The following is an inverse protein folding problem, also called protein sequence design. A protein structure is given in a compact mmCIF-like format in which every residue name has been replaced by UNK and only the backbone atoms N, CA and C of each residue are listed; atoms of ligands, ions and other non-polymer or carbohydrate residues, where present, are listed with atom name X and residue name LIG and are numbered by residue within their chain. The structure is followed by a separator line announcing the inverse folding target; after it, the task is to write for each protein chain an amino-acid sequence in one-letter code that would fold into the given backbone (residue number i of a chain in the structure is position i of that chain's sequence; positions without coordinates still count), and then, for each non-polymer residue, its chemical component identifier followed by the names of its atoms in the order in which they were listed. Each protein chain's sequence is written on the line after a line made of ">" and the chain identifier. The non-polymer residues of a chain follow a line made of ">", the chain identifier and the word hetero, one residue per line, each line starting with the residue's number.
data_IF_743527554701
#
_entry.id   IF_743527554701
#
_cell.length_a   1.000
_cell.length_b   1.000
_cell.length_c   1.000
_cell.angle_alpha   90.00
_cell.angle_beta   90.00
_cell.angle_gamma   90.00
#
_symmetry.space_group_name_H-M   'P 1'
#
loop_
_entity.id
_entity.type
_entity.pdbx_description
1 polymer ?
#
# COMPACT_ATOMS: atom_id res chain seq x y z
N UNK A 1 15.55 20.76 -7.11
CA UNK A 1 14.84 19.57 -7.13
C UNK A 1 14.74 19.38 -5.38
N UNK A 2 13.10 19.00 -5.64
CA UNK A 2 12.45 18.77 -4.53
C UNK A 2 12.18 17.17 -4.00
N UNK A 3 11.52 17.25 -2.79
CA UNK A 3 11.19 15.92 -2.69
C UNK A 3 9.93 15.10 -3.00
N UNK A 4 10.21 15.40 -4.36
CA UNK A 4 8.72 14.46 -4.88
C UNK A 4 7.55 15.16 -4.85
N UNK A 5 7.72 16.21 -4.23
CA UNK A 5 5.92 16.33 -3.67
C UNK A 5 5.00 16.97 -4.54
N UNK A 6 5.49 17.34 -6.14
CA UNK A 6 5.06 17.43 -7.28
C UNK A 6 3.83 16.24 -8.01
N UNK A 7 4.21 15.16 -7.47
CA UNK A 7 4.10 13.81 -7.24
C UNK A 7 3.30 12.97 -6.08
N UNK A 8 3.42 14.10 -5.67
CA UNK A 8 1.80 13.58 -3.80
C UNK A 8 0.42 12.93 -4.37
N UNK A 9 -0.24 13.23 -5.70
CA UNK A 9 -1.03 12.68 -5.33
C UNK A 9 -0.56 10.85 -5.93
N UNK A 10 0.16 11.02 -6.55
CA UNK A 10 0.87 8.85 -6.85
C UNK A 10 0.81 8.47 -5.79
N UNK A 11 1.87 9.14 -4.47
CA UNK A 11 2.36 8.89 -3.59
C UNK A 11 1.14 8.19 -2.92
N UNK A 12 0.00 9.12 -2.61
CA UNK A 12 -1.35 8.86 -2.08
C UNK A 12 -1.97 7.56 -2.26
N UNK A 13 -2.38 7.53 -3.74
CA UNK A 13 -2.59 6.41 -4.51
C UNK A 13 -1.45 5.29 -4.27
N UNK A 14 -0.69 5.11 -4.36
CA UNK A 14 0.44 3.70 -3.96
C UNK A 14 0.27 3.61 -2.89
N UNK A 15 0.29 4.23 -1.56
CA UNK A 15 0.47 4.24 -0.13
C UNK A 15 -0.97 2.95 0.19
N UNK A 16 -2.05 4.42 -0.61
CA UNK A 16 -3.27 3.79 0.31
C UNK A 16 -4.18 2.53 -0.40
N UNK A 17 -3.74 2.60 -2.19
CA UNK A 17 -3.84 1.05 -2.99
C UNK A 17 -3.66 -0.07 -1.88
N UNK A 18 -2.02 0.16 -0.92
CA UNK A 18 -1.13 -1.18 -0.94
C UNK A 18 -1.79 -1.51 0.74
N UNK A 19 -2.12 -0.59 1.49
CA UNK A 19 -2.69 -0.61 2.36
C UNK A 19 -4.06 -0.85 2.42
N UNK A 20 -5.14 -1.14 1.56
CA UNK A 20 -6.20 -1.27 1.45
C UNK A 20 -5.97 -2.98 0.73
N UNK A 21 -5.17 -3.44 0.15
CA UNK A 21 -4.96 -4.49 -0.49
C UNK A 21 -4.56 -5.58 0.66
N UNK A 22 -3.65 -4.97 1.33
CA UNK A 22 -3.13 -6.02 2.27
C UNK A 22 -4.45 -5.85 3.40
N UNK A 23 -5.07 -5.20 3.63
CA UNK A 23 -6.29 -5.00 4.97
C UNK A 23 -7.42 -5.98 4.20
N UNK A 24 -7.33 -5.80 2.95
CA UNK A 24 -8.59 -6.96 2.31
C UNK A 24 -8.25 -8.17 2.49
N UNK A 25 -6.86 -8.64 2.46
CA UNK A 25 -6.52 -9.97 2.53
C UNK A 25 -6.34 -10.61 4.13
N UNK A 26 -6.16 -9.63 4.72
CA UNK A 26 -6.40 -9.93 6.52
C UNK A 26 -8.03 -10.45 6.97
N UNK A 27 -8.89 -9.20 6.06
CA UNK A 27 -10.14 -9.39 6.62
C UNK A 27 -10.99 -10.55 5.77
N UNK A 28 -10.64 -10.96 4.50
CA UNK A 28 -10.97 -11.68 3.33
C UNK A 28 -10.18 -13.70 4.11
N UNK A 29 -9.41 -13.44 4.47
CA UNK A 29 -8.55 -14.51 5.32
C UNK A 29 -9.75 -14.87 6.67
N UNK A 30 -9.63 -13.73 7.79
CA UNK A 30 -10.80 -13.70 8.93
C UNK A 30 -12.16 -14.33 8.61
N UNK A 31 -12.83 -14.30 7.01
CA UNK A 31 -13.97 -14.14 6.96
C UNK A 31 -13.98 -15.64 6.32
N UNK A 32 -13.16 -16.52 5.67
CA UNK A 32 -12.49 -17.48 4.99
C UNK A 32 -12.64 -18.36 6.37
N UNK A 33 -11.80 -17.95 6.89
CA UNK A 33 -11.35 -19.31 8.22
C UNK A 33 -12.49 -19.34 8.64
N UNK A 34 -13.94 -18.94 8.61
CA UNK A 34 -15.12 -19.28 9.12
C UNK A 34 -15.21 -19.67 10.94
N UNK A 35 -14.79 -18.93 11.47
CA UNK A 35 -14.60 -18.80 13.21
C UNK A 35 -15.30 -17.56 13.50
N UNK A 36 -16.48 -17.35 12.83
CA UNK A 36 -16.90 -15.98 13.30
C UNK A 36 -18.46 -16.12 13.24
N UNK A 37 -19.04 -15.68 14.06
CA UNK A 37 -20.58 -15.85 14.26
C UNK A 37 -21.04 -15.03 13.21
N UNK A 38 -22.52 -15.00 12.84
CA UNK A 38 -23.07 -14.54 11.59
C UNK A 38 -23.75 -13.29 12.02
N UNK A 39 -23.46 -12.57 13.33
CA UNK A 39 -23.20 -11.02 13.66
C UNK A 39 -22.20 -10.37 13.82
N UNK A 40 -20.52 -11.11 13.96
CA UNK A 40 -19.68 -10.46 14.23
C UNK A 40 -18.95 -10.90 12.10
N UNK A 41 -19.62 -11.28 11.42
CA UNK A 41 -19.42 -11.63 10.44
C UNK A 41 -20.06 -10.25 9.32
N UNK A 42 -21.42 -10.20 9.68
CA UNK A 42 -21.94 -8.97 8.84
C UNK A 42 -21.17 -7.74 9.35
N UNK A 43 -20.56 -7.51 10.70
CA UNK A 43 -20.39 -6.37 11.47
C UNK A 43 -18.89 -5.95 10.54
N UNK A 44 -18.06 -7.48 10.48
CA UNK A 44 -16.58 -7.42 9.33
C UNK A 44 -17.13 -6.77 7.94
N UNK A 45 -18.31 -7.10 7.37
CA UNK A 45 -18.61 -6.61 5.90
C UNK A 45 -18.73 -5.00 6.23
N UNK A 46 -19.43 -4.44 6.92
CA UNK A 46 -19.78 -3.47 7.20
C UNK A 46 -18.47 -2.73 7.58
N UNK A 47 -17.36 -3.27 8.35
CA UNK A 47 -15.96 -2.65 8.13
C UNK A 47 -15.21 -2.14 7.13
N UNK A 48 -15.65 -3.29 6.15
CA UNK A 48 -15.37 -2.88 4.47
C UNK A 48 -15.10 -1.54 3.85
N UNK A 49 -16.37 -1.54 4.17
CA UNK A 49 -16.61 -0.25 4.00
C UNK A 49 -15.74 0.92 3.50
N UNK A 50 -14.89 1.22 4.45
CA UNK A 50 -14.13 2.10 4.78
C UNK A 50 -12.79 1.14 4.30
N UNK A 51 -12.68 0.30 3.56
CA UNK A 51 -11.98 -0.19 2.64
C UNK A 51 -11.84 0.52 1.48
N UNK A 52 -13.23 -0.03 1.23
CA UNK A 52 -13.44 0.65 -0.62
C UNK A 52 -13.69 2.49 -0.83
N UNK A 53 -14.13 2.95 0.32
CA UNK A 53 -13.66 4.45 0.61
C UNK A 53 -11.76 4.47 0.34
N UNK A 54 -11.48 4.07 1.39
CA UNK A 54 -10.30 4.72 1.36
C UNK A 54 -9.59 4.20 -0.44
N UNK A 55 -9.76 3.08 -1.02
CA UNK A 55 -9.49 2.67 -2.27
C UNK A 55 -10.34 3.97 -3.17
N UNK A 56 -11.09 4.28 -3.14
CA UNK A 56 -12.21 5.39 -3.84
C UNK A 56 -11.02 6.84 -3.83
N UNK A 57 -10.88 7.12 -2.93
CA UNK A 57 -9.61 8.59 -2.57
C UNK A 57 -8.43 7.82 -3.10
N UNK A 58 -7.93 6.96 -3.14
CA UNK A 58 -6.59 6.77 -3.86
C UNK A 58 -7.11 6.86 -5.22
N UNK A 59 -8.05 6.15 -5.91
CA UNK A 59 -7.60 6.52 -7.45
C UNK A 59 -8.66 7.75 -8.11
N UNK A 60 -9.09 8.33 -6.84
CA UNK A 60 -9.52 10.23 -7.22
C UNK A 60 -7.17 10.63 -7.11
N UNK A 61 -7.02 10.17 -6.15
CA UNK A 61 -5.47 10.85 -6.39
C UNK A 61 -5.03 10.62 -7.69
N UNK A 62 -5.31 9.22 -8.26
CA UNK A 62 -4.66 8.55 -9.42
C UNK A 62 -4.80 9.27 -10.71
N UNK A 63 -6.25 9.62 -10.34
CA UNK A 63 -6.86 10.91 -11.82
C UNK A 63 -6.48 12.26 -11.62
N UNK A 64 -5.98 12.54 -10.35
CA UNK A 64 -5.73 14.09 -10.04
C UNK A 64 -4.54 14.35 -11.01
N UNK A 65 -3.68 13.45 -10.45
CA UNK A 65 -2.09 13.59 -11.63
C UNK A 65 -2.14 13.36 -13.05
N UNK A 66 -3.21 12.83 -13.68
CA UNK A 66 -3.42 12.73 -14.59
C UNK A 66 -3.92 14.24 -15.63
N UNK A 67 -2.61 14.66 -16.79
CA UNK A 67 -2.89 16.36 -16.89
C UNK A 67 -4.15 16.23 -18.01
N UNK A 68 -4.75 15.37 -18.43
CA UNK A 68 -6.15 15.25 -18.89
C UNK A 68 -7.32 13.77 -18.74
N UNK A 69 -7.49 13.76 -17.42
CA UNK A 69 -8.79 13.13 -17.16
C UNK A 69 -10.00 11.99 -18.24
N UNK A 70 -10.35 13.01 -18.62
CA UNK A 70 -11.15 12.45 -20.00
C UNK A 70 -10.57 11.57 -20.68
N UNK A 71 -9.43 11.25 -21.02
CA UNK A 71 -8.20 10.76 -21.95
C UNK A 71 -7.69 9.42 -20.87
N UNK A 72 -8.07 9.67 -19.85
CA UNK A 72 -7.66 8.28 -18.74
C UNK A 72 -8.11 6.66 -19.24
N UNK A 73 -9.42 6.80 -20.34
CA UNK A 73 -10.51 6.15 -20.46
C UNK A 73 -9.45 5.41 -21.53
N UNK A 74 -8.65 6.09 -22.39
CA UNK A 74 -7.81 5.81 -23.61
C UNK A 74 -6.34 4.51 -23.30
N UNK A 75 -6.53 4.85 -21.98
CA UNK A 75 -5.27 4.21 -21.80
C UNK A 75 -5.88 2.53 -21.70
N UNK A 76 -6.71 1.83 -21.37
CA UNK A 76 -7.54 0.84 -21.31
C UNK A 76 -7.15 -0.06 -22.64
N UNK A 77 -7.33 0.83 -24.17
CA UNK A 77 -6.64 0.30 -25.00
C UNK A 77 -5.54 -0.59 -25.18
N UNK A 78 -4.47 0.09 -24.41
CA UNK A 78 -3.33 -0.62 -24.09
C UNK A 78 -3.26 -2.02 -23.23
N UNK A 79 -3.99 -2.70 -22.44
CA UNK A 79 -4.12 -3.53 -21.40
C UNK A 79 -2.95 -4.35 -22.48
N UNK A 80 -2.09 -5.07 -21.76
CA UNK A 80 -1.02 -6.36 -21.99
C UNK A 80 0.07 -6.21 -22.79
N UNK A 81 0.07 -4.39 -23.44
CA UNK A 81 1.22 -3.52 -23.89
C UNK A 81 2.36 -2.42 -23.10
N UNK A 82 1.09 -1.76 -22.13
CA UNK A 82 1.91 -0.59 -21.38
C UNK A 82 1.29 -0.83 -19.81
N UNK A 83 2.46 -1.04 -18.91
CA UNK A 83 2.77 -1.11 -17.41
C UNK A 83 1.62 -0.16 -16.61
N UNK A 84 1.23 1.19 -17.11
CA UNK A 84 0.49 1.61 -16.90
C UNK A 84 -0.77 1.66 -16.94
N UNK A 85 -0.85 0.72 -18.18
CA UNK A 85 -2.56 0.00 -18.57
C UNK A 85 -3.10 -0.53 -17.47
N UNK A 86 -2.27 -1.58 -17.39
CA UNK A 86 -2.20 -2.58 -16.70
C UNK A 86 -2.44 -2.33 -15.61
N UNK A 87 -1.99 -1.43 -14.89
CA UNK A 87 -2.17 -1.15 -13.37
C UNK A 87 -3.88 -0.45 -13.30
N UNK A 88 -4.40 0.41 -14.09
CA UNK A 88 -5.38 0.85 -14.33
C UNK A 88 -6.05 -0.21 -14.36
N UNK A 89 -6.34 -0.92 -15.15
CA UNK A 89 -6.86 -2.42 -15.70
C UNK A 89 -7.36 -3.22 -14.19
N UNK A 90 -6.04 -3.93 -13.49
CA UNK A 90 -6.33 -4.69 -12.26
C UNK A 90 -6.24 -3.94 -11.04
N UNK A 91 -6.33 -2.25 -10.91
CA UNK A 91 -6.37 -1.96 -9.73
C UNK A 91 -8.22 -1.79 -9.88
N UNK A 92 -8.82 -1.27 -11.22
CA UNK A 92 -10.41 -0.96 -11.73
C UNK A 92 -10.96 -2.28 -11.02
N UNK A 93 -10.60 -3.64 -11.40
CA UNK A 93 -11.01 -5.29 -11.22
C UNK A 93 -11.03 -5.64 -10.29
N UNK A 94 -9.99 -5.13 -9.49
CA UNK A 94 -9.64 -5.48 -7.87
C UNK A 94 -10.67 -5.04 -7.51
N UNK A 95 -11.16 -3.46 -7.41
CA UNK A 95 -12.03 -2.93 -6.88
C UNK A 95 -13.61 -3.20 -7.30
N UNK A 96 -13.88 -3.44 -8.33
CA UNK A 96 -15.17 -4.49 -9.00
C UNK A 96 -15.63 -5.00 -8.19
N UNK A 97 -14.27 -5.97 -8.05
CA UNK A 97 -14.19 -7.34 -7.68
C UNK A 97 -14.84 -7.40 -5.85
N UNK A 98 -14.08 -6.56 -5.34
CA UNK A 98 -14.07 -6.23 -4.07
C UNK A 98 -14.96 -5.72 -3.93
N UNK A 99 -15.56 -4.59 -4.42
CA UNK A 99 -16.85 -3.77 -4.42
C UNK A 99 -18.09 -4.21 -4.55
N UNK A 100 -17.93 -5.27 -5.80
CA UNK A 100 -19.53 -6.19 -5.62
C UNK A 100 -19.20 -7.11 -4.88
N UNK A 101 -18.51 -7.99 -4.53
CA UNK A 101 -18.40 -8.87 -3.25
C UNK A 101 -19.18 -8.03 -2.16
N UNK A 102 -18.79 -6.98 -1.33
CA UNK A 102 -19.05 -6.23 -0.71
C UNK A 102 -20.46 -6.51 -0.47
N UNK A 103 -21.06 -5.20 -1.79
CA UNK A 103 -22.16 -5.27 -1.71
C UNK A 103 -22.88 -6.28 -1.22
N UNK A 104 -23.13 -7.57 -2.53
CA UNK A 104 -23.93 -8.66 -2.36
C UNK A 104 -23.77 -9.05 -1.18
N UNK A 105 -22.49 -9.35 -0.30
CA UNK A 105 -22.65 -9.92 1.15
C UNK A 105 -23.73 -8.67 1.88
N UNK A 106 -23.42 -7.44 1.81
CA UNK A 106 -24.38 -6.75 2.74
C UNK A 106 -25.70 -6.90 2.85
N UNK A 107 -25.93 -6.76 0.96
CA UNK A 107 -27.62 -7.64 0.89
C UNK A 107 -27.91 -8.93 1.32
N UNK A 108 -27.15 -9.52 2.30
CA UNK A 108 -27.33 -11.35 2.13
C UNK A 108 -27.73 -12.02 0.89
N UNK A 109 -27.58 -12.03 -0.06
CA UNK A 109 -27.05 -11.85 -1.87
C UNK A 109 -26.29 -13.07 -1.50
N UNK A 110 -25.25 -13.37 -1.13
CA UNK A 110 -23.99 -14.03 -1.11
C UNK A 110 -23.86 -15.21 -0.65
N UNK A 111 -23.92 -16.19 -0.98
CA UNK A 111 -23.86 -18.36 -0.74
C UNK A 111 -22.75 -18.23 -0.29
N UNK A 112 -22.47 -18.97 0.97
CA UNK A 112 -21.22 -18.80 1.98
C UNK A 112 -19.98 -19.23 1.39
N UNK A 113 -20.43 -20.49 0.49
CA UNK A 113 -19.08 -21.44 -0.34
C UNK A 113 -18.97 -20.21 -1.56
N UNK A 114 -19.83 -19.78 -2.49
CA UNK A 114 -19.21 -19.12 -3.24
C UNK A 114 -18.48 -17.62 -2.85
N UNK A 115 -18.97 -17.57 -1.66
CA UNK A 115 -18.29 -15.84 -0.87
C UNK A 115 -16.75 -16.35 -0.52
N UNK A 116 -16.66 -17.57 -0.01
CA UNK A 116 -15.08 -17.75 0.36
C UNK A 116 -13.96 -18.27 -0.89
N UNK A 117 -14.92 -18.61 -2.39
CA UNK A 117 -13.93 -18.57 -3.65
C UNK A 117 -13.52 -16.95 -3.90
N UNK A 118 -14.69 -15.83 -4.08
CA UNK A 118 -14.75 -14.83 -4.44
C UNK A 118 -13.53 -14.24 -3.80
N UNK A 119 -13.93 -14.24 -2.47
CA UNK A 119 -12.70 -13.58 -1.97
C UNK A 119 -11.19 -13.93 -1.83
N UNK A 120 -11.02 -15.31 -2.39
CA UNK A 120 -9.92 -15.95 -2.63
C UNK A 120 -9.51 -15.45 -3.96
N UNK A 121 -10.50 -15.12 -4.64
CA UNK A 121 -10.17 -14.43 -6.19
C UNK A 121 -9.53 -13.53 -6.05
N UNK A 122 -10.47 -12.34 -5.46
CA UNK A 122 -9.90 -10.63 -5.08
C UNK A 122 -8.94 -10.42 -4.44
N UNK A 123 -8.50 -11.45 -3.53
CA UNK A 123 -6.82 -11.74 -2.90
C UNK A 123 -5.75 -12.34 -3.86
N UNK A 124 -6.26 -12.59 -5.17
CA UNK A 124 -5.10 -12.44 -6.18
C UNK A 124 -5.29 -11.73 -6.81
N UNK A 125 -6.65 -11.00 -7.06
CA UNK A 125 -6.74 -10.07 -8.35
C UNK A 125 -5.92 -8.53 -7.15
N UNK A 126 -6.08 -8.09 -5.98
CA UNK A 126 -5.05 -7.31 -5.73
C UNK A 126 -3.33 -8.04 -5.50
N UNK A 127 -3.39 -8.44 -4.94
CA UNK A 127 -1.83 -8.72 -5.40
C UNK A 127 -1.01 -8.54 -7.05
N UNK A 128 -2.16 -8.78 -8.26
CA UNK A 128 -2.04 -8.75 -9.19
C UNK A 128 -1.93 -7.30 -9.58
N UNK A 129 -2.54 -6.63 -8.82
CA UNK A 129 -2.70 -4.93 -8.69
C UNK A 129 -1.59 -4.11 -8.08
N UNK A 130 -0.95 -4.65 -7.27
CA UNK A 130 0.32 -4.39 -6.56
C UNK A 130 1.42 -4.64 -7.36
N UNK A 131 1.25 -5.54 -8.11
CA UNK A 131 2.61 -6.12 -9.15
C UNK A 131 2.50 -4.60 -10.36
N UNK A 132 1.41 -5.02 -10.95
CA UNK A 132 1.02 -4.12 -11.68
C UNK A 132 1.77 -2.56 -11.48
N UNK A 133 1.33 -1.97 -10.30
CA UNK A 133 1.91 -0.86 -9.65
C UNK A 133 3.44 -0.87 -10.13
N UNK A 134 4.06 -2.12 -9.31
CA UNK A 134 5.59 -2.17 -9.31
C UNK A 134 6.18 -1.60 -10.98
N UNK A 135 5.41 -2.54 -11.72
CA UNK A 135 6.05 -2.08 -13.59
C UNK A 135 5.66 -1.21 -13.93
N UNK A 136 4.74 -0.67 -13.10
CA UNK A 136 5.53 1.14 -13.76
C UNK A 136 5.92 1.95 -14.08
N UNK A 137 7.06 1.39 -12.71
CA UNK A 137 8.03 2.29 -12.19
C UNK A 137 9.43 0.97 -12.44
N UNK A 138 9.29 0.25 -13.34
CA UNK A 138 10.33 -0.91 -13.86
C UNK A 138 10.74 -0.62 -15.18
N UNK A 139 11.00 1.11 -15.14
CA UNK A 139 11.61 1.21 -16.97
C UNK A 139 13.03 1.60 -17.05
N UNK A 140 14.06 0.97 -17.99
CA UNK A 140 14.54 0.35 -18.39
C UNK A 140 15.92 2.22 -18.24
N UNK A 141 15.33 2.84 -18.82
CA UNK A 141 15.88 4.44 -19.01
C UNK A 141 15.74 5.40 -17.49
N UNK A 142 15.36 4.65 -16.36
CA UNK A 142 14.92 5.09 -14.96
C UNK A 142 16.05 4.65 -13.84
N UNK A 143 17.35 4.36 -14.03
CA UNK A 143 18.36 3.36 -13.17
C UNK A 143 17.92 3.32 -11.82
N UNK A 144 17.61 4.39 -11.22
CA UNK A 144 17.91 4.49 -9.59
C UNK A 144 16.15 3.75 -9.42
N UNK A 145 15.32 3.87 -10.62
CA UNK A 145 13.87 2.87 -10.66
C UNK A 145 13.91 1.32 -10.73
N UNK A 146 14.87 0.96 -11.25
CA UNK A 146 14.74 -0.06 -12.56
C UNK A 146 15.45 -1.16 -11.81
N UNK A 147 15.38 -1.60 -10.31
CA UNK A 147 15.49 -2.81 -9.32
C UNK A 147 15.11 -3.05 -8.74
N UNK A 148 15.54 -4.11 -7.98
CA UNK A 148 14.80 -4.94 -6.87
C UNK A 148 14.13 -4.56 -5.68
N UNK A 149 14.82 -2.50 -5.52
CA UNK A 149 14.38 -2.71 -4.26
C UNK A 149 13.24 -1.42 -4.00
N UNK A 150 12.98 -1.55 -6.00
CA UNK A 150 11.79 -1.05 -6.21
C UNK A 150 10.58 -1.88 -6.03
N UNK A 151 10.62 -3.04 -6.65
CA UNK A 151 8.94 -3.94 -6.24
C UNK A 151 9.62 -4.42 -4.36
N UNK A 152 10.54 -4.75 -4.20
CA UNK A 152 10.83 -4.97 -2.84
C UNK A 152 9.54 -4.05 -1.77
N UNK A 153 9.99 -2.52 -1.90
CA UNK A 153 9.54 -1.10 -1.50
C UNK A 153 8.14 -1.47 -1.11
N UNK A 154 7.35 -1.53 -2.43
CA UNK A 154 5.96 -1.91 -2.73
C UNK A 154 5.19 -2.94 -2.14
N UNK A 155 5.78 -3.77 -2.50
CA UNK A 155 5.27 -4.86 -1.47
C UNK A 155 5.57 -4.53 -0.04
N UNK A 156 6.22 -4.32 -0.13
CA UNK A 156 6.74 -4.11 1.79
C UNK A 156 5.85 -3.50 2.51
N UNK A 157 5.09 -2.25 1.87
CA UNK A 157 4.47 -1.00 2.21
C UNK A 157 2.78 -1.63 2.33
N UNK A 158 2.73 -2.60 1.51
CA UNK A 158 1.42 -3.61 1.42
C UNK A 158 1.38 -4.63 2.92
N UNK A 159 2.47 -4.59 3.33
CA UNK A 159 2.68 -5.63 4.77
C UNK A 159 2.89 -5.08 5.82
N UNK A 160 3.97 -3.16 5.71
CA UNK A 160 3.77 -3.05 6.78
C UNK A 160 2.08 -2.34 7.09
N UNK A 161 1.40 -1.44 6.33
CA UNK A 161 0.51 -0.71 6.77
C UNK A 161 -1.17 -1.83 6.36
N UNK A 162 -1.34 -3.06 5.68
CA UNK A 162 -2.04 -3.63 5.64
C UNK A 162 -2.66 -4.61 6.73
N UNK A 163 -1.39 -5.14 7.06
CA UNK A 163 -1.98 -5.66 8.31
C UNK A 163 -2.06 -4.39 9.42
N UNK A 164 -2.02 -3.33 9.85
CA UNK A 164 -2.55 -2.43 10.94
C UNK A 164 -3.51 -2.28 10.37
N UNK A 165 -4.31 -1.98 9.33
CA UNK A 165 -5.30 -1.27 8.61
C UNK A 165 -6.53 -2.61 8.93
N UNK A 166 -6.23 -3.40 8.68
CA UNK A 166 -6.76 -5.05 8.40
C UNK A 166 -6.93 -5.09 10.27
N UNK A 167 -6.26 -5.89 10.97
CA UNK A 167 -6.19 -5.52 12.03
C UNK A 167 -7.49 -4.21 13.12
N UNK A 168 -7.10 -2.86 12.92
CA UNK A 168 -8.43 -2.24 12.98
C UNK A 168 -9.23 -2.16 12.33
N UNK A 169 -9.83 -2.65 11.57
CA UNK A 169 -11.12 -3.28 10.48
C UNK A 169 -11.92 -4.01 11.83
N UNK A 170 -11.23 -5.19 11.82
CA UNK A 170 -11.21 -5.98 12.11
C UNK A 170 -11.62 -5.93 13.65
N UNK A 171 -10.53 -5.28 14.14
CA UNK A 171 -11.18 -4.44 16.16
C UNK A 171 -12.18 -3.89 16.12
N UNK A 172 -12.52 -2.78 15.41
CA UNK A 172 -13.52 -2.15 15.05
C UNK A 172 -14.85 -2.70 14.99
N UNK A 173 -14.88 -4.04 14.14
CA UNK A 173 -15.96 -4.66 14.11
C UNK A 173 -16.56 -5.64 15.09
N UNK A 174 -15.09 -5.92 16.16
CA UNK A 174 -15.41 -6.61 17.71
C UNK A 174 -14.72 -7.70 17.22
N UNK A 175 -13.70 -7.90 16.18
CA UNK A 175 -13.04 -9.34 16.24
C UNK A 175 -11.86 -9.00 17.46
N UNK A 176 -11.85 -10.36 18.32
CA UNK A 176 -11.30 -10.58 19.21
C UNK A 176 -10.82 -11.89 19.06
N UNK A 177 -9.35 -12.15 18.90
CA UNK A 177 -8.78 -13.48 18.51
C UNK A 177 -7.09 -13.86 18.59
N UNK A 178 -6.74 -14.86 18.81
CA UNK A 178 -4.95 -14.76 18.87
C UNK A 178 -4.55 -15.17 17.66
N UNK A 179 -4.74 -15.21 16.72
CA UNK A 179 -4.30 -15.25 15.09
C UNK A 179 -4.41 -13.45 15.19
N UNK A 180 -4.50 -12.55 15.66
CA UNK A 180 -4.63 -11.41 15.49
C UNK A 180 -3.26 -10.99 15.64
N UNK A 181 -2.50 -11.50 16.87
CA UNK A 181 -1.04 -11.58 17.16
C UNK A 181 -0.25 -11.75 16.44
N UNK A 182 -0.53 -12.47 15.39
CA UNK A 182 0.86 -12.56 14.56
C UNK A 182 1.13 -11.19 13.47
N UNK A 183 -0.60 -10.55 13.41
CA UNK A 183 -0.43 -9.26 12.20
C UNK A 183 0.54 -8.16 12.35
N UNK A 184 0.96 -8.28 13.62
CA UNK A 184 1.86 -6.68 14.50
C UNK A 184 3.29 -7.55 14.27
N UNK A 185 3.99 -9.14 14.02
CA UNK A 185 5.06 -9.33 13.66
C UNK A 185 5.36 -9.23 12.16
N UNK A 186 4.43 -9.28 11.40
CA UNK A 186 4.33 -9.28 10.04
C UNK A 186 4.48 -7.76 9.48
N UNK A 187 4.32 -6.98 10.27
CA UNK A 187 4.41 -5.63 9.66
C UNK A 187 5.73 -5.29 10.28
N UNK A 188 6.33 -6.07 11.55
CA UNK A 188 7.69 -5.12 12.23
C UNK A 188 8.68 -5.71 11.47
N UNK A 189 8.77 -6.97 11.11
CA UNK A 189 9.41 -7.83 9.79
C UNK A 189 9.45 -6.67 8.73
N UNK A 190 8.16 -6.77 7.95
CA UNK A 190 8.38 -6.24 6.66
C UNK A 190 9.07 -4.11 7.41
N UNK A 191 8.88 -3.87 8.28
CA UNK A 191 9.45 -2.38 8.52
C UNK A 191 11.59 -2.79 8.37
N UNK A 192 11.86 -3.83 9.30
CA UNK A 192 13.14 -4.33 9.44
C UNK A 192 13.55 -4.27 8.12
N UNK A 193 12.99 -5.61 7.29
CA UNK A 193 13.54 -5.36 5.85
C UNK A 193 13.22 -4.15 5.29
N UNK A 194 12.13 -3.33 5.07
CA UNK A 194 12.20 -2.32 4.57
C UNK A 194 13.68 -1.10 4.75
N UNK A 195 13.83 -1.17 6.50
CA UNK A 195 14.92 -0.54 6.51
C UNK A 195 16.28 -0.55 5.74
N UNK A 196 16.48 -1.97 5.89
CA UNK A 196 17.72 -2.65 5.51
C UNK A 196 18.26 -2.77 4.00
N UNK A 197 16.50 -2.51 3.73
CA UNK A 197 16.70 -2.63 2.08
C UNK A 197 16.91 -1.17 1.47
N UNK A 198 16.42 -0.32 1.95
CA UNK A 198 16.68 1.04 1.63
C UNK A 198 18.34 1.54 2.28
N UNK A 199 18.51 1.16 3.46
CA UNK A 199 19.81 1.55 3.28
C UNK A 199 20.84 0.98 2.46
N UNK A 200 20.67 -0.60 1.69
CA UNK A 200 21.47 -0.76 1.27
C UNK A 200 21.58 0.13 -0.46
N UNK A 201 20.29 0.32 -0.92
CA UNK A 201 19.86 0.98 -1.79
C UNK A 201 20.69 2.59 -1.31
N UNK A 202 20.42 2.94 -0.39
CA UNK A 202 21.56 4.09 -0.41
C UNK A 202 22.92 4.23 -0.60
N UNK A 203 23.60 2.90 -0.50
CA UNK A 203 25.03 2.42 -0.77
C UNK A 203 25.07 2.61 -2.24
N UNK A 204 24.55 2.04 -2.96
CA UNK A 204 24.04 1.77 -4.45
C UNK A 204 23.81 3.14 -4.98
N UNK A 205 23.51 4.18 -4.38
CA UNK A 205 22.77 5.19 -5.00
C UNK A 205 24.16 5.96 -5.36
N UNK A 206 24.98 6.11 -4.59
CA UNK A 206 26.48 6.76 -5.15
C UNK A 206 27.24 6.18 -6.35
N UNK A 207 27.20 4.71 -6.88
CA UNK A 207 27.47 4.53 -8.21
C UNK A 207 26.58 4.57 -9.38
N UNK A 208 25.26 5.00 -9.11
CA UNK A 208 24.74 5.84 -10.09
C UNK A 208 25.10 7.14 -10.38
N UNK A 209 25.53 7.54 -11.85
CA UNK A 209 25.80 9.05 -12.06
C UNK A 209 24.83 9.16 -13.63
N UNK A 210 24.83 10.32 -13.94
CA UNK A 210 24.33 11.19 -15.47
C UNK A 210 25.80 11.62 -15.49
N UNK A 211 25.95 12.14 -17.04
CA UNK A 211 26.37 13.02 -17.23
C UNK A 211 26.69 14.38 -16.87
N UNK A 212 25.26 15.03 -15.99
CA UNK A 212 25.53 15.57 -15.07
C UNK A 212 25.40 15.64 -14.09
N UNK A 213 24.94 14.71 -12.94
CA UNK A 213 24.59 14.60 -12.05
C UNK A 213 24.42 12.92 -10.98
N UNK A 214 25.04 13.15 -9.94
CA UNK A 214 25.09 11.52 -9.38
C UNK A 214 23.71 11.50 -8.71
N UNK A 215 23.36 10.84 -8.23
CA UNK A 215 22.08 9.95 -7.58
C UNK A 215 21.74 10.29 -5.71
N UNK A 216 22.87 10.16 -5.59
CA UNK A 216 22.83 10.77 -4.08
C UNK A 216 22.55 12.17 -3.61
N UNK A 217 22.96 12.72 -5.00
CA UNK A 217 22.82 14.33 -4.44
C UNK A 217 21.03 14.58 -5.38
N UNK A 218 20.67 14.09 -5.26
CA UNK A 218 19.80 13.91 -5.64
C UNK A 218 18.18 14.51 -4.51
N UNK A 219 18.81 13.58 -3.10
CA UNK A 219 17.81 14.25 -1.65
C UNK A 219 19.21 14.59 -0.91
N UNK A 220 19.74 16.01 -0.74
CA UNK A 220 20.74 15.88 0.01
C UNK A 220 20.28 15.72 1.43
N UNK A 221 18.93 15.35 1.75
CA UNK A 221 17.97 15.24 3.49
C UNK A 221 18.10 14.14 3.23
N UNK A 222 18.67 13.01 2.46
CA UNK A 222 18.15 11.57 2.39
C UNK A 222 17.98 11.03 4.16
N UNK A 223 19.11 11.16 4.85
CA UNK A 223 19.36 10.29 6.05
C UNK A 223 18.33 10.90 7.10
N UNK A 224 17.58 12.52 7.06
CA UNK A 224 16.99 12.75 8.35
C UNK A 224 15.89 12.32 7.45
N UNK A 225 14.89 12.46 6.32
CA UNK A 225 14.04 12.15 6.09
C UNK A 225 13.60 11.11 6.12
N UNK A 226 14.87 9.77 6.29
CA UNK A 226 14.72 8.11 6.59
C UNK A 226 14.32 7.59 8.12
N UNK A 227 15.32 8.64 8.43
CA UNK A 227 15.14 8.98 10.12
C UNK A 227 13.83 9.42 10.55
N UNK A 228 12.82 10.15 10.17
CA UNK A 228 11.27 10.57 10.22
C UNK A 228 10.97 9.57 9.80
N UNK A 229 10.81 9.20 8.78
CA UNK A 229 10.01 8.32 8.04
C UNK A 229 9.85 6.89 9.20
N UNK A 230 11.45 6.25 10.07
CA UNK A 230 11.25 5.04 10.91
C UNK A 230 10.64 5.64 12.23
N UNK A 231 10.79 7.01 12.53
CA UNK A 231 10.33 7.26 13.81
C UNK A 231 8.90 7.21 13.52
N UNK A 232 7.75 8.15 12.64
CA UNK A 232 6.65 7.65 12.29
C UNK A 232 6.00 6.14 12.42
N UNK A 233 6.78 5.36 11.84
CA UNK A 233 6.80 3.81 11.62
C UNK A 233 6.74 3.77 13.04
N UNK A 234 7.45 3.36 13.80
CA UNK A 234 8.12 3.04 14.90
C UNK A 234 6.90 3.60 16.15
N UNK A 235 6.34 4.70 15.69
CA UNK A 235 5.71 5.32 17.01
C UNK A 235 4.17 4.78 15.97
N UNK A 236 3.63 4.79 15.39
CA UNK A 236 2.83 4.46 14.60
C UNK A 236 2.20 1.97 14.91
N UNK A 237 3.52 1.92 14.66
CA UNK A 237 3.49 0.48 15.40
C UNK A 237 3.41 0.08 16.64
N UNK A 238 4.18 1.41 17.82
CA UNK A 238 4.31 1.51 19.38
C UNK A 238 2.89 1.51 19.46
N UNK A 239 1.58 2.34 18.90
CA UNK A 239 0.77 2.36 19.39
C UNK A 239 -0.48 0.97 19.14
N UNK A 240 -0.03 0.06 18.44
CA UNK A 240 -0.98 -0.93 18.42
C UNK A 240 0.36 -2.44 19.03
N UNK A 241 0.73 -2.10 19.03
CA UNK A 241 1.93 -3.43 20.05
C UNK A 241 1.71 -2.88 21.62
N UNK A 242 2.12 -1.71 22.14
CA UNK A 242 2.61 -1.64 23.48
C UNK A 242 1.40 -1.97 24.32
N UNK A 243 0.07 -1.55 23.98
CA UNK A 243 -1.52 -2.67 24.41
C UNK A 243 -1.01 -3.75 24.71
N UNK A 244 -0.78 -3.96 23.31
CA UNK A 244 -1.16 -6.13 23.66
C UNK A 244 0.16 -6.86 24.50
N UNK A 245 1.39 -6.18 24.45
CA UNK A 245 2.42 -6.50 24.99
C UNK A 245 1.89 -6.63 27.10
N UNK A 246 1.60 -5.58 27.03
CA UNK A 246 0.82 -5.45 28.50
C UNK A 246 -0.54 -6.12 28.69
N UNK A 247 -0.93 -6.87 27.33
CA UNK A 247 -2.03 -7.63 27.69
C UNK A 247 -3.50 -7.53 27.97
N UNK A 248 -3.28 -5.84 27.17
CA UNK A 248 -4.29 -5.22 27.07
C UNK A 248 -4.91 -5.03 25.40
N UNK A 249 -6.46 -4.96 25.10
CA UNK A 249 -6.94 -4.43 23.62
C UNK A 249 -6.60 -3.47 23.30
N UNK A 250 -5.39 -3.23 22.14
CA UNK A 250 -5.26 -1.76 21.91
C UNK A 250 -7.18 -1.39 21.50
N UNK A 251 -6.98 0.22 21.79
CA UNK A 251 -8.08 0.83 21.40
C UNK A 251 -7.89 1.27 19.88
N UNK A 252 -9.63 1.78 19.36
CA UNK A 252 -9.51 1.47 18.11
C UNK A 252 -9.31 3.16 17.44
N UNK A 253 -8.93 3.76 18.59
CA UNK A 253 -8.77 5.49 18.70
C UNK A 253 -6.93 5.50 18.16
N UNK A 254 -6.40 4.32 19.39
CA UNK A 254 -5.25 4.26 19.13
C UNK A 254 -4.36 3.71 17.68
N UNK A 255 -5.93 3.01 16.94
CA UNK A 255 -4.94 2.08 16.03
C UNK A 255 -5.28 3.07 14.79
N UNK A 256 -6.30 3.87 15.13
CA UNK A 256 -6.42 5.06 13.80
C UNK A 256 -5.52 5.98 13.98
N UNK A 257 -4.45 6.92 14.93
CA UNK A 257 -3.78 7.31 14.98
C UNK A 257 -2.44 6.73 14.44
N UNK A 258 -2.00 5.26 14.44
CA UNK A 258 -1.24 4.69 14.42
C UNK A 258 -1.00 4.48 12.79
N UNK A 259 -2.38 3.78 12.53
CA UNK A 259 -2.31 3.82 11.16
C UNK A 259 -2.23 5.37 10.35
N UNK A 260 -2.42 6.23 10.92
CA UNK A 260 -1.88 7.42 10.12
C UNK A 260 -0.80 8.05 10.27
N UNK A 261 -0.18 7.51 11.24
CA UNK A 261 1.14 7.85 11.39
C UNK A 261 2.55 6.99 10.46
N UNK A 262 1.87 5.60 10.29
CA UNK A 262 2.03 4.79 9.29
C UNK A 262 2.34 4.94 7.95
N UNK A 263 0.98 5.72 7.40
CA UNK A 263 0.89 6.42 6.31
C UNK A 263 1.78 7.38 6.00
N UNK A 264 1.50 8.31 7.07
CA UNK A 264 2.82 9.39 7.24
C UNK A 264 4.00 8.80 6.62
N UNK A 265 4.62 7.65 7.35
CA UNK A 265 6.26 7.26 7.36
C UNK A 265 6.23 6.74 5.82
N UNK A 266 4.89 6.24 5.25
CA UNK A 266 5.28 5.19 3.70
C UNK A 266 5.41 6.68 3.08
N UNK A 267 4.42 7.86 2.83
CA UNK A 267 4.45 8.68 2.23
C UNK A 267 5.82 9.18 1.60
N UNK A 268 6.79 9.17 3.42
CA UNK A 268 7.83 10.61 3.29
C UNK A 268 8.75 9.02 2.21
N UNK A 269 8.61 8.02 2.44
CA UNK A 269 9.27 7.15 1.80
C UNK A 269 9.30 6.92 -0.02
N UNK A 270 8.13 7.09 -0.37
CA UNK A 270 7.34 7.56 -1.66
C UNK A 270 7.81 8.49 -2.34
N UNK A 271 7.46 9.64 -1.56
CA UNK A 271 8.37 10.93 -1.35
C UNK A 271 10.00 10.78 -1.56
N UNK A 272 10.55 10.04 -1.14
CA UNK A 272 12.22 9.90 -1.63
C UNK A 272 12.19 9.06 -2.90
N UNK A 273 11.35 8.50 -3.04
CA UNK A 273 11.31 7.27 -4.14
C UNK A 273 11.01 8.02 -5.49
N UNK A 274 10.03 8.81 -5.67
CA UNK A 274 9.99 10.21 -6.48
C UNK A 274 10.70 10.94 -6.66
N UNK A 275 11.65 11.62 -5.54
CA UNK A 275 12.44 12.22 -5.64
C UNK A 275 13.78 12.06 -5.85
N UNK A 276 14.22 10.21 -6.08
CA UNK A 276 15.04 9.98 -7.12
C UNK A 276 14.81 9.62 -8.26
N UNK A 277 14.10 10.46 -8.91
CA UNK A 277 13.76 9.90 -10.53
C UNK A 277 14.96 10.92 -11.19
N UNK A 278 15.77 9.91 -11.91
CA UNK A 278 16.58 10.42 -12.54
C UNK A 278 16.91 9.46 -14.11
N UNK A 279 16.92 10.04 -15.15
CA UNK A 279 16.62 9.06 -16.74
C UNK A 279 18.63 9.46 -17.19
N UNK A 280 18.64 8.41 -18.20
CA UNK A 280 19.69 8.21 -18.82
C UNK A 280 19.70 9.10 -19.47
N UNK A 281 20.81 9.96 -19.50
CA UNK A 281 20.88 11.12 -20.37
C UNK A 281 21.67 12.53 -19.81
N UNK A 282 21.00 13.56 -20.65
CA UNK A 282 21.70 15.02 -20.50
C UNK A 282 19.87 15.86 -19.31
N UNK A 283 18.76 15.03 -19.79
CA UNK A 283 17.59 15.60 -19.29
C UNK A 283 17.57 15.86 -17.18
N UNK A 284 17.68 17.10 -17.70
CA UNK A 284 17.34 17.55 -15.81
C UNK A 284 16.43 17.19 -15.52
N UNK A 285 15.56 16.87 -14.64
CA UNK A 285 13.94 16.62 -14.12
C UNK A 285 13.95 18.04 -13.56
N UNK A 286 12.93 18.77 -13.78
CA UNK A 286 12.79 20.00 -13.60
C UNK A 286 11.61 19.94 -12.19
#
# INVERSE_FOLDING_TARGET
>A
MGMGWHEWPLMIFTVLGQCVVGAFIVMALALIAGRLDEVLTRRVHVSMFFLWVLMGIAFIASVMHLGSPMRAFNSLNRIGESALSNEIASGSVFFAAGGIYWLLAMLNKMPAALGKVWLAITMVLGLLFVYAMCRVYQIDTVPTWHNGYTTLGFVLTMLIGGPLLGFLLLRAAGVLGCSMRLLPVISVLAVLVSVAAVAMQGFGLAEIHSSVQQASALIPAFGTLLAWRLALLVLGLGGWICPMIKGKTPSVAWLVIGFALVVAGELIGRGMFYGLHMTVGMAVAG
#
